data_IF_762312870768
#
_entry.id   IF_762312870768
#
_cell.length_a   1.000
_cell.length_b   1.000
_cell.length_c   1.000
_cell.angle_alpha   90.00
_cell.angle_beta   90.00
_cell.angle_gamma   90.00
#
_symmetry.space_group_name_H-M   'P 1'
#
loop_
_entity.id
_entity.type
_entity.pdbx_description
1 polymer ?
#
# COMPACT_ATOMS: atom_id res chain seq x y z
N UNK A 1 0.63 -6.64 -17.17
CA UNK A 1 -0.46 -6.68 -17.09
C UNK A 1 0.52 -5.95 -15.31
N UNK A 2 0.82 -4.21 -15.41
CA UNK A 2 1.05 -3.64 -13.82
C UNK A 2 -0.05 -3.43 -12.96
N UNK A 3 -0.50 -4.55 -11.79
CA UNK A 3 -1.52 -4.70 -11.21
C UNK A 3 -0.78 -3.56 -9.79
N UNK A 4 -1.08 -2.24 -9.61
CA UNK A 4 -1.00 -1.43 -8.53
C UNK A 4 -1.56 -2.06 -7.45
N UNK A 5 -1.31 -2.17 -6.32
CA UNK A 5 -1.58 -2.34 -5.12
C UNK A 5 -1.89 -1.36 -3.89
N UNK A 6 -3.18 -1.21 -3.70
CA UNK A 6 -2.95 -0.35 -2.60
C UNK A 6 -3.16 -0.97 -1.45
N UNK A 7 -2.75 -0.62 -0.31
CA UNK A 7 -2.93 -0.98 1.49
C UNK A 7 -3.78 -0.36 2.03
N UNK A 8 -4.75 -1.09 2.48
CA UNK A 8 -5.72 -0.81 3.34
C UNK A 8 -5.79 -1.27 4.55
N UNK A 9 -5.96 -0.63 5.60
CA UNK A 9 -5.74 -0.61 7.21
C UNK A 9 -7.23 -0.46 7.95
N UNK A 10 -7.73 -0.94 9.01
CA UNK A 10 -9.43 -0.33 9.69
C UNK A 10 -9.23 -1.08 10.80
N UNK A 11 -10.31 -0.76 12.01
CA UNK A 11 -10.77 -1.82 12.96
C UNK A 11 -12.12 -1.86 12.67
N UNK A 12 -12.72 -1.34 11.64
CA UNK A 12 -14.57 -1.65 11.09
C UNK A 12 -13.98 -2.14 10.21
N UNK A 13 -14.71 -3.36 9.95
CA UNK A 13 -15.11 -3.74 8.81
C UNK A 13 -15.71 -2.72 7.39
N UNK A 14 -16.88 -2.63 7.80
CA UNK A 14 -17.63 -2.05 6.84
C UNK A 14 -16.83 -1.39 6.17
N UNK A 15 -16.08 -0.19 6.97
CA UNK A 15 -15.31 0.82 6.55
C UNK A 15 -13.98 0.67 5.57
N UNK A 16 -13.73 -0.71 5.67
CA UNK A 16 -12.68 -1.50 5.07
C UNK A 16 -13.34 -2.12 3.62
N UNK A 17 -14.47 -2.79 3.54
CA UNK A 17 -15.57 -3.05 2.64
C UNK A 17 -15.64 -1.87 1.59
N UNK A 18 -16.29 -0.69 2.03
CA UNK A 18 -16.19 0.26 1.15
C UNK A 18 -14.89 1.19 0.69
N UNK A 19 -13.97 0.86 1.41
CA UNK A 19 -12.80 1.78 0.89
C UNK A 19 -12.37 0.35 -0.34
N UNK A 20 -12.24 -0.48 -0.48
CA UNK A 20 -11.96 -1.84 -1.19
C UNK A 20 -13.08 -1.40 -2.41
N UNK A 21 -13.99 -2.00 -2.15
CA UNK A 21 -14.88 -1.03 -3.72
C UNK A 21 -14.14 0.02 -4.29
N UNK A 22 -14.35 1.14 -3.41
CA UNK A 22 -13.76 2.40 -4.20
C UNK A 22 -12.47 1.99 -4.95
N UNK A 23 -10.96 1.22 -3.95
CA UNK A 23 -10.01 1.13 -4.43
C UNK A 23 -10.21 0.37 -5.63
N UNK A 24 -10.78 -0.07 -5.89
CA UNK A 24 -10.88 -1.48 -6.82
C UNK A 24 -12.13 -0.86 -8.21
N UNK A 25 -12.78 -0.21 -8.29
CA UNK A 25 -13.37 0.60 -8.98
C UNK A 25 -12.54 1.89 -9.38
N UNK A 26 -11.06 1.84 -9.06
CA UNK A 26 -10.30 2.80 -9.97
C UNK A 26 -9.33 1.86 -10.35
N UNK A 27 -9.47 0.64 -10.53
CA UNK A 27 -8.61 -0.56 -11.40
C UNK A 27 -7.21 -1.00 -10.38
N UNK A 28 -7.56 -0.68 -9.07
CA UNK A 28 -6.73 -0.94 -8.10
C UNK A 28 -6.98 -2.22 -7.29
N UNK A 29 -5.49 -3.13 -7.17
CA UNK A 29 -6.03 -4.13 -6.32
C UNK A 29 -6.02 -4.03 -4.41
N UNK A 30 -7.10 -4.04 -3.65
CA UNK A 30 -7.00 -3.74 -2.37
C UNK A 30 -6.46 -4.90 -1.75
N UNK A 31 -5.55 -3.75 -1.04
CA UNK A 31 -5.13 -5.82 0.08
C UNK A 31 -4.75 -5.00 1.18
N UNK A 32 -5.61 -5.84 2.23
CA UNK A 32 -6.12 -5.87 3.53
C UNK A 32 -4.45 -6.27 4.34
N UNK A 33 -3.92 -4.99 5.11
CA UNK A 33 -2.96 -5.23 6.19
C UNK A 33 -3.39 -5.62 7.26
N UNK A 34 -4.17 -5.32 7.52
CA UNK A 34 -5.05 -5.35 9.14
C UNK A 34 -6.23 -4.29 9.96
N UNK A 35 -5.69 -4.19 10.85
CA UNK A 35 -5.94 -3.13 12.12
C UNK A 35 -5.50 -1.55 11.70
N UNK A 36 -5.86 -0.92 12.74
CA UNK A 36 -5.47 0.54 12.54
C UNK A 36 -4.20 0.88 12.88
N UNK A 37 -3.13 -0.57 13.57
CA UNK A 37 -1.91 0.01 13.83
C UNK A 37 -1.24 -0.13 13.08
N UNK A 38 -1.56 -0.81 11.80
CA UNK A 38 -0.69 -0.85 10.18
C UNK A 38 -0.89 0.76 9.66
N UNK A 39 -1.20 1.39 9.87
CA UNK A 39 -1.25 2.87 9.64
C UNK A 39 0.14 3.11 9.76
N UNK A 40 0.58 3.22 10.88
CA UNK A 40 1.93 3.46 11.53
C UNK A 40 3.51 2.97 10.79
N UNK A 41 2.78 1.77 10.37
CA UNK A 41 3.94 1.44 9.18
C UNK A 41 3.82 1.56 7.86
N UNK A 42 2.90 1.66 7.59
CA UNK A 42 2.66 2.49 6.07
C UNK A 42 3.18 3.62 5.82
N UNK A 43 3.08 4.41 6.98
CA UNK A 43 4.20 5.94 7.16
C UNK A 43 5.35 5.66 7.42
N UNK A 44 5.87 4.62 7.95
CA UNK A 44 7.08 4.74 8.43
C UNK A 44 8.03 4.13 6.39
N UNK A 45 6.94 3.36 5.83
CA UNK A 45 7.63 3.15 4.65
C UNK A 45 7.77 3.95 3.46
N UNK A 46 6.04 5.11 3.84
CA UNK A 46 6.66 6.37 3.04
C UNK A 46 7.78 7.29 3.46
N UNK A 47 7.60 7.29 4.63
CA UNK A 47 9.10 7.76 5.20
C UNK A 47 10.64 7.34 5.00
N UNK A 48 11.24 5.78 4.73
CA UNK A 48 11.85 5.66 4.31
C UNK A 48 11.67 5.83 2.77
N UNK A 49 11.00 5.65 1.88
CA UNK A 49 10.99 5.68 0.27
C UNK A 49 11.16 7.52 0.15
N UNK A 50 10.76 8.89 0.85
CA UNK A 50 11.36 10.17 0.81
C UNK A 50 12.50 9.76 0.98
N UNK A 51 13.16 9.38 1.83
CA UNK A 51 14.74 9.75 2.41
C UNK A 51 15.38 8.97 1.31
N UNK A 52 15.03 7.65 0.51
CA UNK A 52 15.73 7.12 -0.66
C UNK A 52 15.52 8.16 -1.67
N UNK A 53 14.71 8.71 -2.11
CA UNK A 53 14.47 9.67 -3.32
C UNK A 53 15.43 11.06 -2.80
N UNK A 54 14.89 11.30 -2.01
CA UNK A 54 15.10 13.17 -1.72
C UNK A 54 16.97 13.03 -1.44
N UNK A 55 17.27 12.03 -0.31
CA UNK A 55 18.63 12.04 0.60
C UNK A 55 19.49 11.20 -0.64
N UNK A 56 19.26 10.18 -0.88
CA UNK A 56 19.67 9.33 -1.31
C UNK A 56 19.84 9.24 -3.01
N UNK A 57 19.17 10.28 -3.53
CA UNK A 57 19.11 10.08 -5.44
C UNK A 57 18.66 9.00 -6.08
N UNK A 58 17.55 8.12 -5.33
CA UNK A 58 16.78 7.23 -5.51
C UNK A 58 16.07 7.71 -6.92
N UNK A 59 15.60 6.54 -7.92
CA UNK A 59 14.73 6.93 -9.16
C UNK A 59 13.59 7.60 -8.09
N UNK A 60 12.40 8.70 -8.34
CA UNK A 60 11.37 9.00 -7.80
C UNK A 60 10.10 8.21 -8.15
N UNK A 61 10.39 7.15 -9.84
CA UNK A 61 9.21 5.88 -9.60
C UNK A 61 9.62 4.47 -9.05
N UNK A 62 10.73 4.47 -7.83
CA UNK A 62 11.22 3.60 -7.17
C UNK A 62 9.38 3.33 -6.54
N UNK A 63 9.08 2.01 -6.13
CA UNK A 63 7.87 1.72 -5.68
C UNK A 63 7.97 0.28 -5.05
N UNK A 64 7.10 0.14 -3.79
CA UNK A 64 7.03 -1.19 -3.15
C UNK A 64 6.27 -2.21 -3.76
N UNK A 65 6.85 -3.58 -3.78
CA UNK A 65 6.07 -4.63 -4.76
C UNK A 65 6.14 -5.73 -3.39
N UNK A 66 4.55 -6.16 -3.90
CA UNK A 66 4.27 -7.61 -3.01
C UNK A 66 4.44 -8.71 -4.05
N UNK A 67 5.58 -9.71 -3.48
CA UNK A 67 5.85 -10.62 -4.49
C UNK A 67 5.07 -12.08 -3.80
N UNK A 68 4.49 -12.46 -4.59
CA UNK A 68 4.27 -13.82 -4.03
C UNK A 68 4.77 -15.12 -4.91
N UNK A 69 5.25 -15.65 -4.13
CA UNK A 69 5.99 -17.22 -4.60
C UNK A 69 4.68 -18.32 -5.16
N UNK A 70 4.59 -18.13 -6.59
CA UNK A 70 3.99 -19.56 -6.96
C UNK A 70 4.84 -21.07 -6.88
N UNK A 71 4.26 -21.89 -6.35
CA UNK A 71 4.61 -22.72 -5.86
C UNK A 71 3.60 -24.18 -6.35
#
# INVERSE_FOLDING_TARGET
MTIQSFRRFSNDQTAKATTAELIENLGWEAVDVGGLDQALHLEHMTLLWIKMIRLQGANPYTVWARLTKNT
#
